data_IF_977325650507
#
_entry.id   IF_977325650507
#
_cell.length_a   1.000
_cell.length_b   1.000
_cell.length_c   1.000
_cell.angle_alpha   90.00
_cell.angle_beta   90.00
_cell.angle_gamma   90.00
#
_symmetry.space_group_name_H-M   'P 1'
#
loop_
_entity.id
_entity.type
_entity.pdbx_description
1 polymer ?
2 polymer ?
3 non-polymer ?
4 non-polymer ?
5 non-polymer ?
6 non-polymer ?
7 non-polymer ?
8 water ?
#
# COMPACT_ATOMS: atom_id res chain seq x y z
N UNK A 1 14.11 15.18 -23.82
CA UNK A 1 13.83 15.03 -22.36
C UNK A 1 13.98 13.56 -21.90
N UNK A 2 14.29 13.37 -20.62
CA UNK A 2 14.51 12.03 -20.07
C UNK A 2 13.72 11.82 -18.76
N UNK A 3 13.22 10.61 -18.61
CA UNK A 3 12.31 10.28 -17.51
C UNK A 3 12.96 10.33 -16.12
N UNK A 4 14.28 10.10 -16.06
CA UNK A 4 15.00 10.08 -14.78
C UNK A 4 15.21 11.48 -14.22
N UNK A 5 15.11 12.49 -15.08
CA UNK A 5 15.14 13.87 -14.64
C UNK A 5 13.75 14.46 -14.61
N UNK A 6 13.31 14.89 -13.44
CA UNK A 6 12.07 15.66 -13.27
C UNK A 6 10.83 14.91 -13.77
N UNK A 7 10.89 13.58 -13.71
CA UNK A 7 9.86 12.70 -14.27
C UNK A 7 9.59 12.93 -15.77
N UNK A 8 10.57 13.50 -16.46
CA UNK A 8 10.44 13.82 -17.87
C UNK A 8 9.40 14.89 -18.17
N UNK A 9 9.00 15.65 -17.14
CA UNK A 9 7.87 16.58 -17.24
C UNK A 9 6.49 15.93 -17.14
N UNK A 10 6.44 14.61 -17.08
CA UNK A 10 5.17 13.88 -17.01
C UNK A 10 4.51 14.03 -15.65
N UNK A 11 3.19 14.12 -15.62
CA UNK A 11 2.48 14.12 -14.37
C UNK A 11 2.53 12.75 -13.70
N UNK A 12 2.48 11.69 -14.52
CA UNK A 12 2.45 10.32 -14.02
C UNK A 12 3.63 9.52 -14.62
N UNK A 13 3.34 8.62 -15.55
CA UNK A 13 4.35 7.67 -16.03
C UNK A 13 5.05 8.16 -17.31
N UNK A 14 6.27 7.66 -17.55
CA UNK A 14 7.19 8.22 -18.55
C UNK A 14 8.01 7.11 -19.19
N UNK A 15 8.00 7.04 -20.51
CA UNK A 15 8.85 6.13 -21.30
C UNK A 15 9.85 6.89 -22.16
N UNK A 16 11.11 6.46 -22.14
CA UNK A 16 12.15 6.97 -23.06
C UNK A 16 12.16 6.16 -24.37
N UNK A 17 12.29 6.86 -25.49
CA UNK A 17 12.23 6.24 -26.82
C UNK A 17 13.48 6.51 -27.68
N UNK A 18 13.74 5.61 -28.62
CA UNK A 18 14.92 5.72 -29.51
C UNK A 18 14.92 7.08 -30.23
N UNK A 19 15.94 7.87 -29.91
CA UNK A 19 16.02 9.26 -30.34
C UNK A 19 15.85 10.13 -29.11
N UNK A 20 15.60 11.43 -29.34
CA UNK A 20 15.32 12.35 -28.24
C UNK A 20 13.81 12.31 -27.94
N UNK A 21 13.21 11.12 -28.01
CA UNK A 21 11.76 10.97 -27.86
C UNK A 21 11.36 10.44 -26.48
N UNK A 22 10.42 11.15 -25.85
CA UNK A 22 9.80 10.77 -24.58
C UNK A 22 8.28 10.66 -24.77
N UNK A 23 7.65 9.68 -24.11
CA UNK A 23 6.19 9.56 -24.10
C UNK A 23 5.69 9.53 -22.66
N UNK A 24 4.74 10.39 -22.32
CA UNK A 24 4.10 10.32 -21.00
C UNK A 24 2.87 9.42 -21.10
N UNK A 25 2.49 8.81 -19.98
CA UNK A 25 1.31 7.96 -19.97
C UNK A 25 0.57 8.19 -18.66
N UNK A 26 -0.68 7.74 -18.61
CA UNK A 26 -1.51 7.86 -17.44
C UNK A 26 -2.07 6.50 -17.05
N UNK A 27 -2.29 6.35 -15.76
CA UNK A 27 -2.86 5.16 -15.16
C UNK A 27 -4.26 4.96 -15.71
N UNK A 28 -4.73 3.71 -15.65
CA UNK A 28 -6.11 3.42 -15.94
C UNK A 28 -7.02 4.36 -15.15
N UNK A 29 -8.12 4.77 -15.79
CA UNK A 29 -9.03 5.75 -15.20
C UNK A 29 -8.59 7.20 -15.37
N UNK A 30 -7.56 7.41 -16.20
CA UNK A 30 -7.10 8.74 -16.58
C UNK A 30 -6.77 8.79 -18.08
N UNK A 31 -6.83 9.99 -18.66
CA UNK A 31 -6.38 10.21 -20.05
C UNK A 31 -5.35 11.34 -20.10
N UNK A 32 -4.41 11.23 -21.05
CA UNK A 32 -3.35 12.20 -21.23
C UNK A 32 -3.90 13.41 -22.01
N UNK A 33 -3.66 14.61 -21.50
CA UNK A 33 -4.06 15.83 -22.21
C UNK A 33 -3.17 16.10 -23.42
N UNK A 34 -3.63 17.03 -24.26
CA UNK A 34 -2.89 17.46 -25.46
C UNK A 34 -1.53 18.12 -25.19
N UNK A 35 -1.28 18.60 -23.97
CA UNK A 35 0.09 19.03 -23.57
C UNK A 35 1.09 17.86 -23.54
N UNK A 36 0.58 16.63 -23.57
CA UNK A 36 1.45 15.45 -23.64
C UNK A 36 2.04 15.04 -22.31
N UNK A 37 1.65 15.73 -21.23
CA UNK A 37 2.23 15.48 -19.88
C UNK A 37 1.19 15.25 -18.78
N UNK A 38 0.05 15.95 -18.87
CA UNK A 38 -0.97 16.00 -17.80
C UNK A 38 -1.97 14.87 -17.94
N UNK A 39 -2.45 14.40 -16.78
CA UNK A 39 -3.40 13.32 -16.73
C UNK A 39 -4.67 13.84 -16.09
N UNK A 40 -5.83 13.52 -16.69
CA UNK A 40 -7.12 13.93 -16.15
C UNK A 40 -8.02 12.69 -15.95
N UNK A 41 -8.73 12.60 -14.82
CA UNK A 41 -9.69 11.50 -14.59
C UNK A 41 -10.75 11.30 -15.68
N UNK A 42 -10.99 10.04 -15.99
CA UNK A 42 -12.03 9.69 -16.94
C UNK A 42 -13.19 8.96 -16.28
N UNK A 43 -13.05 8.70 -14.98
CA UNK A 43 -14.05 7.97 -14.20
C UNK A 43 -14.29 8.73 -12.91
N UNK A 44 -15.36 8.33 -12.23
CA UNK A 44 -15.76 8.98 -10.99
C UNK A 44 -14.75 8.81 -9.87
N UNK A 45 -14.21 7.61 -9.74
CA UNK A 45 -13.34 7.27 -8.63
C UNK A 45 -11.98 6.75 -9.09
N UNK A 46 -11.13 7.65 -9.63
CA UNK A 46 -9.81 7.23 -10.08
C UNK A 46 -8.93 6.90 -8.90
N UNK A 47 -7.98 6.00 -9.12
CA UNK A 47 -7.04 5.65 -8.06
C UNK A 47 -6.27 6.88 -7.56
N UNK A 48 -5.99 6.90 -6.27
CA UNK A 48 -5.04 7.82 -5.69
C UNK A 48 -5.57 9.23 -5.49
N UNK A 49 -6.88 9.41 -5.62
CA UNK A 49 -7.53 10.70 -5.34
C UNK A 49 -8.56 10.51 -4.25
N UNK A 50 -8.71 11.51 -3.41
CA UNK A 50 -9.56 11.46 -2.22
C UNK A 50 -10.81 12.30 -2.43
N UNK A 51 -11.92 11.63 -2.79
CA UNK A 51 -13.15 12.30 -3.18
C UNK A 51 -13.60 13.44 -2.25
N UNK A 52 -13.53 13.27 -0.92
CA UNK A 52 -14.06 14.34 -0.07
C UNK A 52 -13.19 15.58 -0.13
N UNK A 53 -11.91 15.41 -0.45
CA UNK A 53 -11.00 16.54 -0.61
C UNK A 53 -11.04 17.15 -2.03
N UNK A 54 -11.20 16.31 -3.05
CA UNK A 54 -11.42 16.78 -4.42
C UNK A 54 -12.71 17.60 -4.52
N UNK A 55 -13.74 17.16 -3.81
CA UNK A 55 -14.99 17.91 -3.72
C UNK A 55 -14.83 19.18 -2.89
N UNK A 56 -13.97 19.13 -1.88
CA UNK A 56 -13.68 20.28 -1.02
C UNK A 56 -13.06 21.45 -1.81
N UNK A 57 -12.22 21.14 -2.80
CA UNK A 57 -11.58 22.17 -3.62
C UNK A 57 -12.13 22.30 -5.06
N UNK A 58 -13.22 21.61 -5.36
CA UNK A 58 -13.90 21.74 -6.66
C UNK A 58 -14.98 22.85 -6.61
N UNK B 1 -0.70 2.58 15.15
CA UNK B 1 0.15 3.75 14.85
C UNK B 1 0.53 4.53 16.12
N UNK B 2 1.82 4.82 16.30
CA UNK B 2 2.29 5.61 17.44
C UNK B 2 2.64 7.03 17.03
N UNK B 3 2.09 8.01 17.73
CA UNK B 3 2.44 9.40 17.52
C UNK B 3 1.83 10.08 16.31
N UNK B 4 0.75 9.52 15.77
CA UNK B 4 0.06 10.12 14.63
C UNK B 4 -1.24 10.77 15.06
N UNK B 5 -2.20 10.83 14.14
CA UNK B 5 -3.49 11.45 14.40
C UNK B 5 -4.59 10.63 13.76
N UNK B 6 -5.84 10.93 14.11
CA UNK B 6 -6.94 10.27 13.42
C UNK B 6 -6.92 10.67 11.94
N UNK B 7 -7.09 9.67 11.07
CA UNK B 7 -7.29 9.94 9.66
C UNK B 7 -8.75 10.35 9.50
N UNK B 8 -9.00 11.60 9.09
CA UNK B 8 -10.42 11.96 9.02
C UNK B 8 -11.20 11.01 8.10
N UNK B 9 -12.40 10.62 8.52
CA UNK B 9 -13.20 9.62 7.81
C UNK B 9 -13.30 9.95 6.33
N UNK B 10 -12.83 9.00 5.51
CA UNK B 10 -12.82 9.15 4.06
C UNK B 10 -11.52 9.65 3.45
N UNK B 11 -10.58 10.09 4.30
CA UNK B 11 -9.31 10.60 3.81
C UNK B 11 -8.23 9.53 3.68
N UNK B 12 -8.53 8.31 4.11
CA UNK B 12 -7.67 7.15 3.88
C UNK B 12 -8.51 6.02 3.21
N UNK B 13 -9.13 6.33 2.05
CA UNK B 13 -10.18 5.43 1.52
C UNK B 13 -9.70 4.12 0.90
N UNK B 14 -8.40 4.00 0.72
CA UNK B 14 -7.75 2.76 0.26
C UNK B 14 -7.38 1.81 1.39
N UNK B 15 -7.53 2.26 2.63
CA UNK B 15 -7.18 1.42 3.76
C UNK B 15 -8.13 0.24 3.92
N UNK B 16 -7.53 -0.92 4.12
CA UNK B 16 -8.22 -2.17 4.34
C UNK B 16 -7.96 -2.68 5.77
N UNK B 17 -9.01 -3.20 6.40
CA UNK B 17 -8.93 -3.95 7.66
C UNK B 17 -9.12 -5.43 7.35
N UNK B 18 -8.19 -6.26 7.79
CA UNK B 18 -8.28 -7.70 7.65
C UNK B 18 -8.65 -8.32 8.98
N UNK B 19 -9.63 -9.22 8.94
CA UNK B 19 -10.19 -9.89 10.12
C UNK B 19 -10.08 -11.41 9.95
N UNK B 20 -9.85 -12.11 11.06
CA UNK B 20 -9.94 -13.58 11.06
C UNK B 20 -10.83 -13.97 12.23
N UNK B 21 -11.92 -14.65 11.91
CA UNK B 21 -12.99 -14.91 12.88
C UNK B 21 -13.44 -13.64 13.61
N UNK B 22 -13.51 -12.52 12.88
CA UNK B 22 -14.01 -11.27 13.43
C UNK B 22 -13.00 -10.46 14.22
N UNK B 23 -11.82 -11.04 14.46
CA UNK B 23 -10.76 -10.41 15.22
C UNK B 23 -9.81 -9.71 14.27
N UNK B 24 -9.30 -8.57 14.72
CA UNK B 24 -8.30 -7.79 14.00
C UNK B 24 -7.04 -8.61 13.70
N UNK B 25 -6.64 -8.68 12.42
CA UNK B 25 -5.43 -9.38 12.03
C UNK B 25 -4.37 -8.38 11.54
N UNK B 26 -4.75 -7.56 10.57
CA UNK B 26 -3.78 -6.78 9.84
C UNK B 26 -4.46 -5.67 9.06
N UNK B 27 -3.63 -4.79 8.50
CA UNK B 27 -4.07 -3.87 7.49
C UNK B 27 -3.78 -4.36 6.08
N UNK B 28 -4.20 -3.55 5.12
CA UNK B 28 -3.98 -3.83 3.70
C UNK B 28 -4.26 -2.59 2.87
N UNK B 29 -3.96 -2.66 1.56
CA UNK B 29 -4.24 -1.57 0.61
C UNK B 29 -5.03 -2.05 -0.61
N UNK B 30 -6.17 -1.40 -0.85
CA UNK B 30 -6.96 -1.61 -2.05
C UNK B 30 -6.22 -0.97 -3.24
N UNK B 31 -5.97 -1.74 -4.29
CA UNK B 31 -5.32 -1.18 -5.49
C UNK B 31 -6.22 -1.22 -6.75
N UNK B 32 -7.31 -1.98 -6.69
CA UNK B 32 -8.44 -1.79 -7.62
C UNK B 32 -9.65 -2.45 -6.99
N UNK B 33 -10.71 -2.76 -7.73
CA UNK B 33 -11.95 -3.24 -7.06
C UNK B 33 -11.89 -4.66 -6.49
N UNK B 34 -10.94 -5.49 -6.91
CA UNK B 34 -10.87 -6.85 -6.38
C UNK B 34 -9.54 -7.20 -5.68
N UNK B 35 -8.54 -6.35 -5.79
CA UNK B 35 -7.22 -6.70 -5.31
C UNK B 35 -6.76 -5.81 -4.18
N UNK B 36 -6.15 -6.47 -3.19
CA UNK B 36 -5.66 -5.86 -1.98
C UNK B 36 -4.23 -6.29 -1.76
N UNK B 37 -3.34 -5.35 -1.46
CA UNK B 37 -1.97 -5.69 -1.11
C UNK B 37 -1.79 -5.68 0.42
N UNK B 38 -1.15 -6.71 0.96
CA UNK B 38 -0.83 -6.75 2.39
C UNK B 38 0.60 -7.28 2.61
N UNK B 39 0.86 -7.77 3.84
CA UNK B 39 2.17 -8.31 4.24
C UNK B 39 2.05 -9.80 4.39
N UNK B 40 3.01 -10.53 3.84
CA UNK B 40 3.06 -12.00 3.94
C UNK B 40 3.02 -12.47 5.38
N UNK B 41 3.73 -11.78 6.28
CA UNK B 41 3.86 -12.26 7.66
C UNK B 41 2.51 -12.30 8.41
N UNK B 42 1.52 -11.56 7.92
CA UNK B 42 0.17 -11.54 8.47
C UNK B 42 -0.50 -12.92 8.45
N UNK B 43 0.01 -13.83 7.62
CA UNK B 43 -0.63 -15.11 7.38
C UNK B 43 0.17 -16.29 7.91
N UNK B 44 1.24 -16.03 8.64
CA UNK B 44 2.12 -17.08 9.13
C UNK B 44 1.40 -18.11 10.02
N UNK B 45 0.39 -17.66 10.77
CA UNK B 45 -0.30 -18.52 11.74
C UNK B 45 -1.74 -18.81 11.37
N UNK B 46 -2.11 -18.63 10.11
CA UNK B 46 -3.49 -18.88 9.70
C UNK B 46 -3.75 -20.39 9.62
N UNK B 47 -4.86 -20.82 10.20
CA UNK B 47 -5.23 -22.23 10.20
C UNK B 47 -6.40 -22.46 9.27
N UNK B 48 -7.49 -21.74 9.48
CA UNK B 48 -8.63 -21.81 8.54
C UNK B 48 -8.57 -20.60 7.60
N UNK B 49 -8.11 -20.83 6.38
CA UNK B 49 -8.00 -19.80 5.38
C UNK B 49 -9.35 -19.25 4.96
N UNK B 50 -10.42 -20.02 5.17
CA UNK B 50 -11.74 -19.62 4.70
C UNK B 50 -12.45 -18.67 5.66
N UNK B 51 -11.78 -18.27 6.74
CA UNK B 51 -12.32 -17.29 7.70
C UNK B 51 -11.74 -15.87 7.60
N UNK B 52 -11.07 -15.55 6.49
CA UNK B 52 -10.45 -14.23 6.31
C UNK B 52 -11.42 -13.27 5.67
N UNK B 53 -11.61 -12.11 6.30
CA UNK B 53 -12.49 -11.05 5.81
C UNK B 53 -11.68 -9.76 5.61
N UNK B 54 -11.96 -9.09 4.50
CA UNK B 54 -11.44 -7.75 4.23
C UNK B 54 -12.58 -6.75 4.36
N UNK B 55 -12.34 -5.65 5.07
CA UNK B 55 -13.32 -4.60 5.19
C UNK B 55 -12.78 -3.29 4.60
N UNK B 56 -13.57 -2.70 3.70
CA UNK B 56 -13.28 -1.39 3.09
C UNK B 56 -14.30 -0.37 3.62
N UNK B 57 -13.95 0.90 3.53
CA UNK B 57 -14.81 1.97 4.02
C UNK B 57 -14.88 2.06 5.54
N UNK B 58 -13.94 1.38 6.23
CA UNK B 58 -13.97 1.31 7.67
C UNK B 58 -13.30 2.54 8.25
N UNK B 59 -13.74 2.92 9.45
CA UNK B 59 -13.18 4.08 10.12
C UNK B 59 -13.17 3.93 11.64
N UNK B 60 -14.35 3.96 12.23
CA UNK B 60 -14.53 3.77 13.68
C UNK B 60 -15.01 2.33 13.94
N UNK B 61 -14.15 1.51 14.55
CA UNK B 61 -14.47 0.10 14.78
C UNK B 61 -15.61 -0.15 15.75
N UNK B 62 -16.01 0.86 16.52
CA UNK B 62 -17.04 0.68 17.53
C UNK B 62 -18.48 0.82 16.97
N UNK B 63 -18.60 1.27 15.72
CA UNK B 63 -19.92 1.52 15.14
C UNK B 63 -20.03 1.11 13.67
N UNK B 64 -21.24 0.89 13.20
CA UNK B 64 -21.51 0.68 11.77
C UNK B 64 -22.24 1.93 11.27
N UNK B 65 -21.64 2.64 10.31
CA UNK B 65 -22.29 3.81 9.70
C UNK B 65 -22.81 3.56 8.27
N UNK B 66 -22.57 2.38 7.73
CA UNK B 66 -23.12 2.01 6.43
C UNK B 66 -22.18 2.18 5.26
N UNK B 67 -21.03 2.84 5.47
CA UNK B 67 -20.02 3.03 4.41
C UNK B 67 -19.07 1.83 4.30
N UNK B 68 -19.12 0.93 5.29
CA UNK B 68 -18.27 -0.27 5.34
C UNK B 68 -18.72 -1.30 4.32
N UNK B 69 -17.76 -1.98 3.71
CA UNK B 69 -18.05 -3.10 2.83
C UNK B 69 -17.11 -4.26 3.15
N UNK B 70 -17.70 -5.41 3.44
CA UNK B 70 -16.97 -6.61 3.81
C UNK B 70 -17.00 -7.61 2.66
N UNK B 71 -15.87 -8.28 2.47
CA UNK B 71 -15.71 -9.28 1.44
C UNK B 71 -14.88 -10.44 1.96
N UNK B 72 -15.20 -11.64 1.53
CA UNK B 72 -14.36 -12.80 1.80
C UNK B 72 -13.09 -12.69 0.96
N UNK B 73 -11.96 -13.13 1.53
CA UNK B 73 -10.71 -13.19 0.81
C UNK B 73 -10.66 -14.56 0.14
N UNK B 74 -10.69 -14.56 -1.19
CA UNK B 74 -10.76 -15.79 -2.01
C UNK B 74 -9.38 -16.41 -2.28
N UNK B 75 -8.38 -15.56 -2.38
CA UNK B 75 -7.01 -15.98 -2.62
C UNK B 75 -6.04 -15.15 -1.82
N UNK B 76 -4.98 -15.79 -1.31
CA UNK B 76 -3.83 -15.12 -0.72
C UNK B 76 -2.59 -15.58 -1.48
N UNK B 77 -1.92 -14.65 -2.17
CA UNK B 77 -0.77 -15.00 -3.01
C UNK B 77 0.50 -14.44 -2.40
N UNK B 78 1.44 -15.34 -2.16
CA UNK B 78 2.65 -15.02 -1.45
C UNK B 78 3.85 -15.46 -2.31
N UNK B 79 4.90 -14.64 -2.38
CA UNK B 79 6.00 -15.05 -3.28
C UNK B 79 6.74 -16.28 -2.75
N UNK B 80 7.26 -17.09 -3.68
CA UNK B 80 8.03 -18.29 -3.32
C UNK B 80 9.24 -17.99 -2.42
N UNK B 81 9.75 -16.76 -2.51
CA UNK B 81 10.93 -16.35 -1.80
C UNK B 81 10.69 -15.94 -0.34
N UNK B 82 9.43 -15.77 0.04
CA UNK B 82 9.09 -15.47 1.42
C UNK B 82 9.26 -16.72 2.27
N UNK B 83 9.93 -16.61 3.41
CA UNK B 83 9.99 -17.73 4.36
C UNK B 83 9.29 -17.32 5.65
N UNK B 84 8.21 -18.04 6.03
CA UNK B 84 7.49 -17.71 7.24
C UNK B 84 8.39 -17.53 8.44
N UNK B 85 8.11 -16.51 9.24
CA UNK B 85 8.86 -16.26 10.45
C UNK B 85 10.03 -15.35 10.21
N UNK B 86 10.29 -15.03 8.94
CA UNK B 86 11.35 -14.12 8.57
C UNK B 86 10.74 -12.89 7.91
N UNK B 87 11.58 -11.97 7.47
CA UNK B 87 11.16 -10.62 7.11
C UNK B 87 11.29 -10.26 5.64
N UNK B 88 12.14 -10.96 4.89
CA UNK B 88 12.37 -10.60 3.50
C UNK B 88 11.17 -11.01 2.62
N UNK B 89 10.89 -10.22 1.59
CA UNK B 89 9.79 -10.49 0.64
C UNK B 89 8.43 -10.49 1.33
N UNK B 90 8.23 -9.48 2.18
CA UNK B 90 7.06 -9.41 3.03
C UNK B 90 5.88 -8.76 2.30
N UNK B 91 5.29 -9.51 1.38
CA UNK B 91 4.21 -9.00 0.54
C UNK B 91 3.23 -10.12 0.25
N UNK B 92 1.96 -9.76 0.18
CA UNK B 92 0.91 -10.71 -0.15
C UNK B 92 -0.12 -10.02 -1.01
N UNK B 93 -0.58 -10.71 -2.04
CA UNK B 93 -1.65 -10.20 -2.89
C UNK B 93 -2.93 -10.99 -2.64
N UNK B 94 -3.96 -10.25 -2.24
CA UNK B 94 -5.26 -10.81 -1.89
C UNK B 94 -6.30 -10.52 -2.98
N UNK B 95 -7.01 -11.59 -3.38
CA UNK B 95 -8.16 -11.49 -4.27
C UNK B 95 -9.44 -11.52 -3.44
N UNK B 96 -10.30 -10.52 -3.59
CA UNK B 96 -11.57 -10.50 -2.89
C UNK B 96 -12.55 -11.40 -3.67
N UNK B 97 -13.52 -12.02 -2.98
CA UNK B 97 -14.45 -12.97 -3.62
C UNK B 97 -15.40 -12.25 -4.57
N UNK B 98 -15.71 -11.00 -4.26
CA UNK B 98 -16.57 -10.14 -5.03
C UNK B 98 -15.96 -8.73 -4.99
N UNK B 99 -16.03 -7.97 -6.11
CA UNK B 99 -15.45 -6.63 -6.05
C UNK B 99 -16.14 -5.75 -5.01
N UNK B 100 -15.40 -4.82 -4.42
CA UNK B 100 -16.02 -3.76 -3.62
C UNK B 100 -16.61 -2.73 -4.60
N UNK B 101 -17.50 -1.89 -4.10
CA UNK B 101 -18.14 -0.81 -4.88
C UNK B 101 -17.43 0.49 -4.55
N UNK B 102 -16.84 1.12 -5.56
CA UNK B 102 -16.15 2.35 -5.33
C UNK B 102 -17.15 3.45 -4.95
N UNK B 103 -16.78 4.18 -3.90
CA UNK B 103 -17.63 5.23 -3.31
C UNK B 103 -16.72 6.30 -2.77
N UNK B 104 -17.29 7.39 -2.23
CA UNK B 104 -16.48 8.43 -1.59
C UNK B 104 -15.55 7.90 -0.49
N UNK B 105 -15.92 6.76 0.09
CA UNK B 105 -15.22 6.18 1.23
C UNK B 105 -14.39 4.93 0.88
N UNK B 106 -14.48 4.48 -0.36
CA UNK B 106 -13.78 3.28 -0.82
C UNK B 106 -13.17 3.59 -2.18
N UNK B 107 -11.87 3.84 -2.19
CA UNK B 107 -11.14 4.24 -3.41
C UNK B 107 -9.80 3.51 -3.39
N UNK B 108 -9.36 2.93 -4.54
CA UNK B 108 -8.05 2.28 -4.58
C UNK B 108 -6.88 3.26 -4.60
N UNK B 109 -5.74 2.81 -4.07
CA UNK B 109 -4.49 3.53 -4.23
C UNK B 109 -3.84 3.11 -5.56
N UNK B 110 -3.24 4.03 -6.29
CA UNK B 110 -2.56 3.67 -7.54
C UNK B 110 -1.30 2.80 -7.29
N UNK B 111 -1.23 1.66 -7.95
CA UNK B 111 -0.01 0.88 -7.99
C UNK B 111 0.83 1.46 -9.12
N UNK B 112 1.99 2.04 -8.78
CA UNK B 112 2.73 2.75 -9.78
C UNK B 112 3.49 1.81 -10.69
N UNK B 113 3.84 2.28 -11.88
CA UNK B 113 4.88 1.63 -12.68
C UNK B 113 6.21 1.62 -11.93
N UNK B 114 7.03 0.59 -12.13
CA UNK B 114 8.31 0.45 -11.41
C UNK B 114 9.23 1.65 -11.62
N UNK B 115 9.46 2.02 -12.88
CA UNK B 115 10.37 3.12 -13.20
C UNK B 115 9.97 4.44 -12.54
N UNK B 116 8.70 4.79 -12.66
CA UNK B 116 8.17 5.94 -11.96
C UNK B 116 8.44 5.82 -10.47
N UNK B 117 8.20 4.64 -9.90
CA UNK B 117 8.38 4.47 -8.46
C UNK B 117 9.85 4.59 -8.08
N UNK B 118 10.73 3.99 -8.87
CA UNK B 118 12.18 4.04 -8.57
C UNK B 118 12.82 5.39 -8.85
N UNK B 119 12.42 6.02 -9.95
CA UNK B 119 13.09 7.25 -10.37
C UNK B 119 12.51 8.50 -9.73
N UNK B 120 11.27 8.44 -9.29
CA UNK B 120 10.57 9.64 -8.82
C UNK B 120 10.02 9.52 -7.38
N UNK B 121 9.17 8.51 -7.14
CA UNK B 121 8.48 8.36 -5.86
C UNK B 121 9.45 8.09 -4.71
N UNK B 122 10.50 7.33 -5.00
CA UNK B 122 11.51 6.96 -4.02
C UNK B 122 12.26 8.15 -3.41
N UNK B 123 12.16 9.32 -4.05
CA UNK B 123 12.80 10.55 -3.60
C UNK B 123 11.80 11.54 -3.02
N UNK B 124 10.54 11.18 -2.93
CA UNK B 124 9.59 11.96 -2.15
C UNK B 124 9.88 11.62 -0.69
N UNK B 125 10.27 12.62 0.10
CA UNK B 125 10.74 12.36 1.46
C UNK B 125 9.65 11.78 2.36
N UNK B 126 8.53 12.48 2.49
CA UNK B 126 7.46 12.05 3.38
C UNK B 126 6.31 11.32 2.68
N UNK B 127 5.81 10.30 3.37
CA UNK B 127 4.72 9.47 2.96
C UNK B 127 3.86 9.13 4.19
N UNK B 128 2.64 8.66 3.93
CA UNK B 128 1.67 8.41 4.99
C UNK B 128 1.53 6.93 5.25
N UNK B 129 1.61 6.57 6.53
CA UNK B 129 1.36 5.21 6.98
C UNK B 129 0.16 5.24 7.91
N UNK B 130 -0.72 4.24 7.76
CA UNK B 130 -1.99 4.22 8.49
C UNK B 130 -2.38 2.85 9.02
N UNK B 131 -3.25 2.89 10.03
CA UNK B 131 -3.77 1.66 10.61
C UNK B 131 -4.54 1.82 11.91
N UNK B 132 -5.15 0.71 12.33
CA UNK B 132 -5.82 0.59 13.62
C UNK B 132 -4.93 -0.18 14.61
N UNK B 133 -3.63 -0.19 14.38
CA UNK B 133 -2.72 -0.86 15.27
C UNK B 133 -2.59 -0.19 16.63
N UNK B 134 -1.70 -0.76 17.44
CA UNK B 134 -1.40 -0.23 18.77
C UNK B 134 -0.99 1.24 18.73
N UNK B 135 -1.54 2.02 19.66
CA UNK B 135 -1.25 3.45 19.76
C UNK B 135 0.05 3.70 20.52
N UNK B 136 0.52 2.67 21.24
CA UNK B 136 1.75 2.72 22.04
C UNK B 136 2.34 1.33 22.03
N UNK B 137 3.66 1.24 22.13
CA UNK B 137 4.30 -0.04 22.33
C UNK B 137 3.69 -0.63 23.60
N UNK B 138 3.26 -1.89 23.52
CA UNK B 138 2.61 -2.58 24.62
C UNK B 138 1.28 -1.93 25.04
N UNK B 139 0.63 -1.24 24.11
CA UNK B 139 -0.59 -0.52 24.41
C UNK B 139 -1.76 -1.06 23.62
N UNK B 140 -2.92 -0.43 23.82
CA UNK B 140 -4.15 -0.84 23.18
C UNK B 140 -4.17 -0.37 21.73
N UNK B 141 -4.90 -1.11 20.90
CA UNK B 141 -5.07 -0.77 19.51
C UNK B 141 -6.11 0.35 19.39
N UNK B 142 -6.06 1.04 18.25
CA UNK B 142 -6.93 2.18 17.97
C UNK B 142 -8.33 1.76 17.59
N UNK B 143 -9.34 2.53 18.01
CA UNK B 143 -10.71 2.32 17.52
C UNK B 143 -11.01 3.16 16.29
N UNK B 144 -10.29 4.27 16.13
CA UNK B 144 -10.40 5.08 14.93
C UNK B 144 -9.12 4.95 14.12
N UNK B 145 -9.27 4.98 12.79
CA UNK B 145 -8.12 4.83 11.91
C UNK B 145 -7.13 5.96 12.12
N UNK B 146 -5.87 5.62 12.35
CA UNK B 146 -4.82 6.60 12.56
C UNK B 146 -3.88 6.65 11.34
N UNK B 147 -3.22 7.79 11.16
CA UNK B 147 -2.32 8.01 10.06
C UNK B 147 -1.10 8.82 10.54
N UNK B 148 0.04 8.60 9.91
CA UNK B 148 1.30 9.17 10.35
C UNK B 148 2.18 9.53 9.14
N UNK B 149 2.77 10.72 9.17
CA UNK B 149 3.67 11.13 8.09
C UNK B 149 5.07 10.77 8.52
N UNK B 150 5.77 10.02 7.68
CA UNK B 150 7.10 9.51 8.02
C UNK B 150 8.08 9.77 6.88
N UNK B 151 9.32 10.19 7.22
CA UNK B 151 10.32 10.40 6.18
C UNK B 151 11.06 9.12 5.85
N UNK B 152 11.40 8.97 4.58
CA UNK B 152 12.09 7.81 4.09
C UNK B 152 13.58 8.05 4.17
N UNK B 153 14.32 6.99 4.42
CA UNK B 153 15.77 7.04 4.51
C UNK B 153 16.37 6.18 3.41
N UNK B 154 17.48 6.62 2.83
CA UNK B 154 18.28 5.73 2.00
C UNK B 154 18.85 4.66 2.90
N UNK B 155 18.99 3.45 2.37
CA UNK B 155 19.29 2.30 3.22
C UNK B 155 20.66 2.41 3.90
N UNK B 156 21.67 2.89 3.18
CA UNK B 156 22.99 3.15 3.77
C UNK B 156 22.84 4.04 5.01
N UNK B 157 22.05 5.10 4.88
CA UNK B 157 21.82 6.07 5.95
C UNK B 157 20.96 5.46 7.08
N UNK B 158 20.05 4.56 6.73
CA UNK B 158 19.29 3.87 7.78
C UNK B 158 20.21 3.05 8.66
N UNK B 159 21.10 2.28 8.02
CA UNK B 159 22.06 1.42 8.71
C UNK B 159 23.03 2.23 9.55
N UNK B 160 23.50 3.36 8.99
CA UNK B 160 24.36 4.30 9.70
C UNK B 160 23.64 4.92 10.91
N UNK B 161 22.43 5.41 10.70
CA UNK B 161 21.67 6.09 11.77
C UNK B 161 21.04 5.16 12.80
N UNK B 162 21.01 3.85 12.52
CA UNK B 162 20.36 2.91 13.43
C UNK B 162 21.36 2.39 14.46
N UNK B 163 20.87 2.09 15.66
CA UNK B 163 21.73 1.73 16.79
C UNK B 163 20.91 1.46 18.05
N UNK B 168 19.47 -9.59 14.55
CA UNK B 168 18.96 -8.34 13.97
C UNK B 168 18.92 -8.43 12.44
N UNK B 169 17.71 -8.44 11.84
CA UNK B 169 17.69 -8.71 10.39
C UNK B 169 18.37 -7.62 9.56
N UNK B 170 18.81 -8.00 8.35
CA UNK B 170 19.41 -7.06 7.41
C UNK B 170 18.33 -6.18 6.77
N UNK B 171 18.73 -5.06 6.19
CA UNK B 171 17.85 -4.30 5.32
C UNK B 171 18.24 -4.67 3.91
N UNK B 172 17.39 -5.47 3.26
CA UNK B 172 17.66 -5.96 1.92
C UNK B 172 17.17 -4.96 0.89
N UNK B 173 17.40 -5.29 -0.37
CA UNK B 173 16.96 -4.44 -1.47
C UNK B 173 15.43 -4.49 -1.63
N UNK B 174 14.77 -5.39 -0.89
CA UNK B 174 13.30 -5.53 -0.94
C UNK B 174 12.61 -4.81 0.22
N UNK B 175 13.36 -3.92 0.87
CA UNK B 175 12.90 -3.18 2.01
C UNK B 175 13.37 -1.75 1.95
N UNK B 176 12.73 -0.90 2.76
CA UNK B 176 13.26 0.40 3.07
C UNK B 176 12.84 0.84 4.46
N UNK B 177 13.63 1.74 5.03
CA UNK B 177 13.35 2.32 6.32
C UNK B 177 12.59 3.61 6.19
N UNK B 178 11.71 3.89 7.14
CA UNK B 178 11.08 5.19 7.21
C UNK B 178 10.58 5.44 8.63
N UNK B 179 10.62 6.71 9.02
CA UNK B 179 10.19 7.12 10.34
C UNK B 179 11.23 7.93 11.11
N UNK B 180 11.32 7.66 12.41
CA UNK B 180 12.10 8.44 13.36
C UNK B 180 12.80 7.52 14.33
N UNK B 181 13.99 7.93 14.77
CA UNK B 181 14.81 7.13 15.68
C UNK B 181 14.68 7.56 17.14
N UNK B 182 13.80 8.52 17.43
CA UNK B 182 13.67 9.10 18.78
C UNK B 182 12.50 8.54 19.60
N UNK B 183 11.89 7.46 19.12
CA UNK B 183 10.86 6.75 19.87
C UNK B 183 9.52 7.45 19.98
N UNK B 184 9.25 8.43 19.13
CA UNK B 184 8.00 9.19 19.17
C UNK B 184 6.93 8.75 18.16
N UNK B 185 7.35 8.17 17.05
CA UNK B 185 6.48 8.04 15.89
C UNK B 185 6.83 6.81 15.06
N UNK B 186 5.87 5.89 14.95
CA UNK B 186 6.10 4.64 14.24
C UNK B 186 4.78 3.92 13.93
N UNK B 187 4.86 2.96 13.01
CA UNK B 187 3.81 1.97 12.84
C UNK B 187 4.05 0.88 13.91
N UNK B 188 2.99 0.20 14.34
CA UNK B 188 3.08 -0.73 15.48
C UNK B 188 2.30 -2.00 15.21
N UNK B 189 2.25 -2.92 16.18
CA UNK B 189 1.55 -4.18 15.96
C UNK B 189 0.11 -3.89 15.62
N UNK B 190 -0.44 -4.65 14.68
CA UNK B 190 -1.79 -4.41 14.17
C UNK B 190 -1.81 -3.58 12.90
N UNK B 191 -0.79 -2.78 12.69
CA UNK B 191 -0.66 -1.96 11.49
C UNK B 191 -0.09 -2.74 10.32
N UNK B 192 0.58 -3.87 10.61
CA UNK B 192 1.21 -4.72 9.60
C UNK B 192 0.30 -4.90 8.39
N UNK B 193 0.91 -4.82 7.20
CA UNK B 193 0.22 -5.00 5.94
C UNK B 193 -0.38 -3.72 5.34
N UNK B 194 -0.46 -2.66 6.14
CA UNK B 194 -1.10 -1.43 5.71
C UNK B 194 -0.22 -0.60 4.80
N UNK B 195 -0.81 0.46 4.22
CA UNK B 195 -0.16 1.31 3.24
C UNK B 195 0.90 2.24 3.76
N UNK B 196 1.96 2.33 2.99
CA UNK B 196 2.89 3.46 2.97
C UNK B 196 2.63 4.12 1.63
N UNK B 197 1.98 5.28 1.67
CA UNK B 197 1.40 5.95 0.51
C UNK B 197 2.09 7.28 0.21
N UNK B 198 2.40 7.52 -1.07
CA UNK B 198 3.26 8.64 -1.43
C UNK B 198 2.56 9.54 -2.45
N UNK B 199 2.54 10.83 -2.15
CA UNK B 199 1.88 11.84 -2.96
C UNK B 199 2.86 12.38 -4.01
N UNK B 200 2.40 12.48 -5.25
CA UNK B 200 3.14 13.13 -6.31
C UNK B 200 2.20 13.79 -7.31
N UNK B 201 2.33 15.11 -7.42
CA UNK B 201 1.57 15.92 -8.36
C UNK B 201 0.08 15.59 -8.35
N UNK B 202 -0.49 15.56 -7.15
CA UNK B 202 -1.94 15.47 -6.96
C UNK B 202 -2.54 14.10 -6.80
N UNK B 203 -1.72 13.06 -6.84
CA UNK B 203 -2.20 11.67 -6.84
C UNK B 203 -1.33 10.86 -5.91
N UNK B 204 -1.98 9.89 -5.25
CA UNK B 204 -1.29 9.04 -4.27
C UNK B 204 -1.01 7.64 -4.79
N UNK B 205 0.16 7.11 -4.42
CA UNK B 205 0.67 5.86 -4.94
C UNK B 205 1.16 4.94 -3.82
N UNK B 206 1.08 3.62 -4.05
CA UNK B 206 1.62 2.65 -3.09
C UNK B 206 3.11 2.44 -3.27
N UNK B 207 3.87 2.82 -2.23
CA UNK B 207 5.32 2.64 -2.23
C UNK B 207 5.81 1.66 -1.17
N UNK B 208 5.04 1.45 -0.11
CA UNK B 208 5.47 0.51 0.90
C UNK B 208 4.34 -0.21 1.59
N UNK B 209 4.74 -1.22 2.35
CA UNK B 209 3.85 -2.04 3.17
C UNK B 209 4.40 -2.10 4.59
N UNK B 210 3.57 -1.84 5.61
CA UNK B 210 4.03 -1.96 7.02
C UNK B 210 4.56 -3.38 7.25
N UNK B 211 5.85 -3.50 7.52
CA UNK B 211 6.47 -4.83 7.58
C UNK B 211 7.01 -5.21 8.96
N UNK B 212 8.02 -4.53 9.45
CA UNK B 212 8.68 -4.93 10.69
C UNK B 212 9.56 -3.85 11.29
N UNK B 213 10.14 -4.21 12.43
CA UNK B 213 11.18 -3.41 13.07
C UNK B 213 11.56 -4.01 14.40
N UNK B 214 12.46 -3.33 15.12
CA UNK B 214 12.88 -3.70 16.47
C UNK B 214 11.83 -3.21 17.45
N UNK B 215 10.77 -3.98 17.64
CA UNK B 215 9.62 -3.49 18.41
C UNK B 215 9.02 -2.26 17.78
N UNK B 216 8.22 -1.53 18.55
CA UNK B 216 7.44 -0.36 18.08
C UNK B 216 7.96 0.92 18.65
N UNK B 217 8.35 1.89 17.82
CA UNK B 217 8.90 3.16 18.27
C UNK B 217 10.09 2.94 19.24
N UNK B 218 10.98 2.03 18.89
CA UNK B 218 12.17 1.80 19.69
C UNK B 218 13.20 2.85 19.35
N UNK B 219 13.71 3.52 20.39
CA UNK B 219 14.75 4.56 20.21
C UNK B 219 15.96 3.95 19.52
N UNK B 220 16.51 4.70 18.57
CA UNK B 220 17.62 4.22 17.77
C UNK B 220 17.25 3.35 16.57
N UNK B 221 15.94 3.15 16.35
CA UNK B 221 15.47 2.30 15.24
C UNK B 221 14.35 2.92 14.42
N UNK B 222 14.32 2.56 13.14
CA UNK B 222 13.29 3.03 12.23
C UNK B 222 12.36 1.88 11.85
N UNK B 223 11.14 2.24 11.43
CA UNK B 223 10.23 1.29 10.81
C UNK B 223 10.75 0.79 9.48
N UNK B 224 10.55 -0.50 9.22
CA UNK B 224 10.94 -1.13 7.96
C UNK B 224 9.69 -1.48 7.16
N UNK B 225 9.77 -1.20 5.87
CA UNK B 225 8.66 -1.26 4.94
C UNK B 225 9.07 -2.09 3.74
N UNK B 226 8.16 -2.93 3.26
CA UNK B 226 8.42 -3.68 2.03
C UNK B 226 8.47 -2.71 0.84
N UNK B 227 9.50 -2.87 0.01
CA UNK B 227 9.73 -1.96 -1.12
C UNK B 227 8.93 -2.47 -2.32
N UNK B 228 7.74 -1.93 -2.44
CA UNK B 228 6.74 -2.38 -3.39
C UNK B 228 7.21 -2.30 -4.86
N UNK B 229 8.08 -1.35 -5.16
CA UNK B 229 8.62 -1.20 -6.52
C UNK B 229 9.33 -2.45 -7.04
N UNK B 230 9.88 -3.25 -6.15
CA UNK B 230 10.47 -4.52 -6.56
C UNK B 230 9.47 -5.56 -7.03
N UNK B 231 8.18 -5.35 -6.73
CA UNK B 231 7.12 -6.35 -6.93
C UNK B 231 6.05 -5.97 -7.95
N UNK B 232 6.17 -4.80 -8.60
CA UNK B 232 5.14 -4.31 -9.53
C UNK B 232 4.81 -5.33 -10.64
N UNK B 233 5.84 -5.80 -11.34
CA UNK B 233 5.64 -6.78 -12.43
C UNK B 233 5.05 -8.10 -11.91
N UNK B 234 5.55 -8.58 -10.77
CA UNK B 234 5.02 -9.80 -10.14
C UNK B 234 3.52 -9.68 -9.82
N UNK B 235 3.12 -8.54 -9.25
CA UNK B 235 1.73 -8.25 -8.93
C UNK B 235 0.90 -8.16 -10.20
N UNK B 236 1.41 -7.41 -11.18
CA UNK B 236 0.66 -7.19 -12.40
C UNK B 236 0.36 -8.49 -13.11
N UNK B 237 1.30 -9.42 -13.09
CA UNK B 237 1.11 -10.69 -13.78
C UNK B 237 0.04 -11.50 -13.09
N UNK B 238 0.08 -11.52 -11.76
CA UNK B 238 -0.87 -12.28 -10.97
C UNK B 238 -2.27 -11.73 -11.10
N UNK B 239 -2.41 -10.41 -11.16
CA UNK B 239 -3.75 -9.79 -11.36
C UNK B 239 -4.40 -10.17 -12.71
N UNK B 240 -3.59 -10.56 -13.70
CA UNK B 240 -4.11 -11.02 -14.99
C UNK B 240 -4.39 -12.53 -14.99
N UNK B 241 -4.01 -13.23 -13.93
CA UNK B 241 -4.12 -14.70 -13.88
C UNK B 241 -5.49 -15.17 -13.42
N UNK B 242 -5.89 -16.36 -13.88
CA UNK B 242 -7.13 -16.96 -13.43
C UNK B 242 -6.97 -17.41 -11.98
N UNK B 243 -8.04 -17.27 -11.18
CA UNK B 243 -8.04 -17.87 -9.85
C UNK B 243 -7.74 -19.38 -9.83
N UNK B 244 -7.12 -19.85 -8.74
CA UNK B 244 -6.82 -21.27 -8.55
C UNK B 244 -7.56 -21.80 -7.33
N UNK B 245 -7.99 -23.07 -7.37
CA UNK B 245 -8.65 -23.60 -6.16
C UNK B 245 -7.74 -23.51 -4.93
N UNK B 246 -8.32 -23.36 -3.75
CA UNK B 246 -7.54 -23.21 -2.51
C UNK B 246 -7.01 -21.79 -2.28
N UNK B 247 -7.18 -21.28 -1.05
CA UNK B 247 -6.96 -19.87 -0.74
C UNK B 247 -5.51 -19.50 -0.95
N UNK B 248 -4.62 -20.16 -0.24
CA UNK B 248 -3.19 -19.89 -0.37
C UNK B 248 -2.62 -20.31 -1.71
N UNK B 249 -1.91 -19.38 -2.35
CA UNK B 249 -1.11 -19.70 -3.56
C UNK B 249 0.30 -19.18 -3.35
N UNK B 250 1.29 -20.06 -3.45
CA UNK B 250 2.66 -19.62 -3.51
C UNK B 250 3.01 -19.51 -4.99
N UNK B 251 3.48 -18.33 -5.39
CA UNK B 251 3.73 -17.98 -6.79
C UNK B 251 5.21 -17.61 -6.93
N UNK B 252 5.87 -18.10 -8.00
CA UNK B 252 7.30 -17.83 -8.15
C UNK B 252 7.62 -16.36 -8.20
N UNK B 253 8.74 -16.01 -7.58
CA UNK B 253 9.30 -14.67 -7.64
C UNK B 253 10.78 -14.82 -7.97
N UNK B 254 11.30 -13.99 -8.89
CA UNK B 254 10.69 -12.93 -9.66
C UNK B 254 9.56 -13.41 -10.57
X LIG C 1 -4.41 15.27 -2.37
X LIG C 1 -4.36 14.99 -0.98
X LIG C 1 -5.86 15.17 -2.77
X LIG C 1 -6.64 15.13 -1.58
X LIG C 1 -6.07 13.91 -3.61
X LIG C 1 -7.45 13.75 -3.85
X LIG D 1 -2.20 7.22 -22.07
X LIG D 1 -1.70 6.84 -20.81
X LIG D 1 -3.55 7.89 -21.88
X LIG D 1 -4.51 7.01 -21.35
X LIG D 1 -4.01 8.39 -23.25
X LIG D 1 -5.08 9.28 -23.10
X LIG E 1 -17.41 1.58 11.42
X LIG F 1 -3.41 -17.99 -16.17
X LIG G 1 -8.61 -23.93 1.17
X LIG H 1 -17.17 -21.93 2.95
X LIG I 1 -12.70 -23.42 -3.81
X LIG J 1 6.37 -2.36 13.79
X LIG J 1 6.75 -3.62 14.53
X LIG J 1 5.51 -4.49 14.73
X LIG J 1 4.92 -4.86 13.36
X LIG J 1 4.58 -3.58 12.58
X LIG J 1 5.84 -2.72 12.42
X LIG J 1 7.57 -1.44 13.66
X LIG J 1 7.35 -0.52 12.51
X LIG K 1 18.25 3.00 -1.29
X LIG K 1 17.16 3.40 -2.19
X LIG K 1 19.01 1.91 -1.89
X LIG K 1 19.07 4.19 -1.05
X LIG K 1 17.74 2.53 0.00
X LIG L 1 1.33 -7.41 13.62
X LIG L 1 -0.03 -7.88 13.90
X LIG L 1 1.92 -8.24 12.57
X LIG L 1 2.16 -7.54 14.80
X LIG L 1 1.25 -6.01 13.19
X LIG M 1 -21.54 -4.93 1.82
X LIG M 1 -22.66 -4.07 2.31
X LIG M 1 -22.13 -6.12 1.17
X LIG M 1 -20.88 -4.17 0.74
X LIG M 1 -20.70 -5.34 3.01
#
# INVERSE_FOLDING_TARGET
LICVNENGGCEQYCSDHTGTKRSCRCHEGYSLLADGVSCTPTVEYPCGKIPILEKRNASKPQGR
IVGGKVCPKGECPWQVLLLVNGAQLCGGTLINTIWVVSAAHCFDKIKNWRNLIAVLGEHDLSEHDGDEQSRRVAQVIIPSTYVPGTTNHDIALLRLHQPVVLTDHVVPLCLPERTFSERTLAFVRFSLVSGWGQLLDRGATALELMVLNVPRLMTQDCLQQSRKVGDSPNITEYMFCAGYSDGSKDSCKGDSGGPHATHYRGTWYLTGIVSWGQGCATVGHFGVYTRVSQYIEWLQKLMRSEPRPGVLLRAPFP
GOL C1 O1 C2 O2 C3 O3
GOL C1 O1 C2 O2 C3 O3
CA CA
CL CL
CL CL
CL CL
CL CL
AMC C1 C2 C3 C4 C5 C6 CM N
SO4 S O1 O2 O3 O4
SO4 S O1 O2 O3 O4
SO4 S O1 O2 O3 O4
#
